data_IF_548423146822
#
_entry.id   IF_548423146822
#
_cell.length_a   1.000
_cell.length_b   1.000
_cell.length_c   1.000
_cell.angle_alpha   90.00
_cell.angle_beta   90.00
_cell.angle_gamma   90.00
#
_symmetry.space_group_name_H-M   'P 1'
#
loop_
_entity.id
_entity.type
_entity.pdbx_description
1 polymer ?
#
# COMPACT_ATOMS: atom_id res chain seq x y z
N UNK A 1 -28.30 31.08 -6.52
CA UNK A 1 -27.89 31.68 -5.35
C UNK A 1 -28.08 30.58 -4.67
N UNK A 2 -29.32 30.21 -3.85
CA UNK A 2 -28.95 29.02 -2.85
C UNK A 2 -28.75 27.45 -3.73
N UNK A 3 -29.50 27.35 -4.92
CA UNK A 3 -28.37 25.56 -4.83
C UNK A 3 -27.31 26.02 -5.59
N UNK A 4 -26.51 27.14 -5.62
CA UNK A 4 -25.07 27.21 -5.71
C UNK A 4 -24.13 27.01 -4.87
N UNK A 5 -24.60 27.67 -3.82
CA UNK A 5 -23.96 27.54 -1.88
C UNK A 5 -23.92 26.16 -1.40
N UNK A 6 -25.09 25.43 -2.18
CA UNK A 6 -25.27 24.23 -1.76
C UNK A 6 -24.86 23.18 -2.79
N UNK A 7 -24.64 23.64 -4.11
CA UNK A 7 -23.52 22.70 -4.98
C UNK A 7 -22.10 23.17 -4.20
N UNK A 8 -21.94 24.31 -3.55
CA UNK A 8 -20.08 24.68 -3.39
C UNK A 8 -20.39 23.77 -1.83
N UNK A 9 -20.88 23.53 -0.86
CA UNK A 9 -20.97 22.98 0.35
C UNK A 9 -21.06 21.66 -0.02
N UNK A 10 -21.53 20.91 -0.70
CA UNK A 10 -21.27 19.71 -1.02
C UNK A 10 -20.13 19.14 -1.72
N UNK A 11 -20.16 19.61 -2.46
CA UNK A 11 -18.32 19.64 -3.21
C UNK A 11 -17.29 19.64 -2.07
N UNK A 12 -17.41 20.69 -0.87
CA UNK A 12 -16.37 20.92 -0.17
C UNK A 12 -16.71 19.54 0.73
N UNK A 13 -17.46 19.06 0.84
CA UNK A 13 -18.10 17.74 1.97
C UNK A 13 -17.32 16.80 1.32
N UNK A 14 -17.53 16.67 0.02
CA UNK A 14 -17.15 15.11 -0.40
C UNK A 14 -15.19 15.27 -0.69
N UNK A 15 -14.76 16.69 -1.34
CA UNK A 15 -13.49 16.91 -1.03
C UNK A 15 -12.81 16.20 0.25
N UNK A 16 -13.42 16.84 1.43
CA UNK A 16 -12.55 16.42 2.62
C UNK A 16 -12.67 14.82 3.21
N UNK A 17 -14.00 14.27 2.09
CA UNK A 17 -13.82 13.13 2.81
C UNK A 17 -13.28 12.16 2.21
N UNK A 18 -12.71 12.18 0.77
CA UNK A 18 -11.94 11.82 -0.11
C UNK A 18 -10.65 12.10 0.21
N UNK A 19 -10.13 13.63 1.06
CA UNK A 19 -9.06 13.57 1.27
C UNK A 19 -8.56 12.42 2.56
N UNK A 20 -9.85 12.01 3.38
CA UNK A 20 -9.86 11.52 4.63
C UNK A 20 -9.87 10.24 4.09
N UNK A 21 -10.30 9.81 2.82
CA UNK A 21 -10.15 8.17 2.58
C UNK A 21 -8.65 8.51 2.04
N UNK A 22 -7.86 8.86 1.46
CA UNK A 22 -6.57 8.68 0.94
C UNK A 22 -5.68 8.98 1.30
N UNK A 23 -5.91 9.70 2.98
CA UNK A 23 -5.23 9.41 4.41
C UNK A 23 -5.23 7.73 4.70
N UNK A 24 -6.29 7.51 4.82
CA UNK A 24 -6.65 6.10 5.38
C UNK A 24 -5.76 4.68 4.36
N UNK A 25 -6.11 5.16 2.91
CA UNK A 25 -5.08 4.46 1.83
C UNK A 25 -3.91 4.68 2.38
N UNK A 26 -3.69 5.39 2.19
CA UNK A 26 -1.89 5.86 2.56
C UNK A 26 -1.35 5.36 3.71
N UNK A 27 -2.14 5.32 4.91
CA UNK A 27 -1.50 4.38 6.31
C UNK A 27 -1.65 3.16 6.41
N UNK A 28 -2.82 2.81 5.52
CA UNK A 28 -2.76 0.69 5.64
C UNK A 28 -1.79 0.49 4.86
N UNK A 29 -1.31 1.71 3.62
CA UNK A 29 -0.29 0.96 2.73
C UNK A 29 1.37 0.53 2.96
N UNK A 30 1.01 1.48 4.44
CA UNK A 30 2.51 1.38 5.44
C UNK A 30 2.57 -0.04 5.82
N UNK A 31 1.30 -0.62 5.96
CA UNK A 31 1.28 -1.56 7.06
C UNK A 31 1.09 -2.66 5.82
N UNK A 32 1.14 -4.46 6.48
CA UNK A 32 1.08 -5.64 5.41
C UNK A 32 -0.56 -5.75 5.81
N UNK A 33 -1.10 -5.77 4.39
CA UNK A 33 -2.52 -5.34 4.34
C UNK A 33 -3.15 -6.18 3.34
N UNK A 34 -4.62 -6.65 3.76
CA UNK A 34 -4.99 -7.78 2.87
C UNK A 34 -5.94 -6.97 1.72
N UNK A 35 -6.26 -7.78 0.77
CA UNK A 35 -7.16 -7.30 0.12
C UNK A 35 -8.88 -6.69 0.39
N UNK A 36 -8.61 -7.68 0.89
CA UNK A 36 -10.24 -7.22 1.95
C UNK A 36 -10.22 -6.18 2.71
N UNK A 37 -8.87 -5.32 3.38
CA UNK A 37 -9.06 -4.21 4.17
C UNK A 37 -9.12 -3.16 3.11
N UNK A 38 -8.69 -3.21 1.83
CA UNK A 38 -8.39 -2.21 0.57
C UNK A 38 -9.67 -1.61 0.29
N UNK A 39 -9.74 -3.17 -0.38
CA UNK A 39 -11.25 -2.93 -1.34
C UNK A 39 -12.15 -1.80 -1.27
N UNK A 40 -12.66 -2.30 0.45
CA UNK A 40 -14.04 -1.26 0.65
C UNK A 40 -13.56 0.24 0.86
N UNK A 41 -11.78 0.55 0.80
CA UNK A 41 -11.58 2.10 0.51
C UNK A 41 -11.47 2.37 -0.54
N UNK A 42 -11.23 1.50 -1.58
CA UNK A 42 -10.85 2.29 -3.20
C UNK A 42 -12.39 2.12 -3.71
N UNK A 43 -12.98 1.18 -3.30
CA UNK A 43 -14.67 1.16 -3.81
C UNK A 43 -15.40 2.46 -3.24
N UNK A 44 -15.15 3.08 -2.25
CA UNK A 44 -15.65 4.10 -1.45
C UNK A 44 -14.93 5.54 -1.95
N UNK A 45 -13.71 5.59 -2.17
CA UNK A 45 -12.78 6.56 -2.99
C UNK A 45 -13.48 6.79 -4.68
N UNK A 46 -13.65 5.57 -5.08
CA UNK A 46 -14.43 5.90 -6.65
C UNK A 46 -15.94 6.56 -6.33
N UNK A 47 -16.46 5.98 -5.41
CA UNK A 47 -17.79 6.28 -5.74
C UNK A 47 -17.80 7.85 -5.21
N UNK A 48 -16.86 8.52 -3.93
CA UNK A 48 -16.73 9.95 -4.10
C UNK A 48 -16.22 10.61 -5.22
N UNK A 49 -15.49 10.16 -5.61
CA UNK A 49 -14.99 10.84 -7.32
C UNK A 49 -16.01 10.86 -8.73
N UNK A 50 -16.90 9.87 -8.45
CA UNK A 50 -18.51 10.09 -9.59
C UNK A 50 -19.31 11.15 -8.61
N UNK A 51 -19.44 11.14 -7.19
CA UNK A 51 -20.01 11.92 -7.00
C UNK A 51 -19.45 13.46 -7.12
N UNK A 52 -18.26 13.96 -6.86
CA UNK A 52 -17.60 15.16 -7.12
C UNK A 52 -17.45 15.57 -8.80
N UNK A 53 -17.52 14.18 -10.04
CA UNK A 53 -17.68 14.63 -10.71
C UNK A 53 -19.14 15.51 -11.49
N UNK A 54 -20.28 14.86 -10.82
CA UNK A 54 -21.63 15.32 -10.99
C UNK A 54 -21.89 16.54 -10.67
N UNK A 55 -21.04 16.89 -9.86
CA UNK A 55 -21.51 18.45 -8.79
C UNK A 55 -20.26 19.00 -9.56
N UNK A 56 -19.47 18.83 -9.82
CA UNK A 56 -18.59 20.02 -11.05
C UNK A 56 -19.33 20.38 -12.81
N UNK A 57 -20.07 19.29 -12.91
CA UNK A 57 -20.97 19.42 -14.11
C UNK A 57 -21.99 20.60 -13.79
N UNK A 58 -22.30 20.71 -12.35
CA UNK A 58 -23.66 21.19 -12.17
C UNK A 58 -22.39 22.99 -12.02
N UNK A 59 -20.99 22.71 -10.81
CA UNK A 59 -20.71 24.21 -10.62
C UNK A 59 -20.16 24.76 -12.05
N UNK A 60 -20.24 23.97 -12.88
CA UNK A 60 -19.42 24.66 -14.29
C UNK A 60 -20.47 25.55 -15.17
N UNK A 61 -21.99 25.23 -14.96
CA UNK A 61 -22.67 26.35 -14.89
C UNK A 61 -22.84 27.38 -14.38
N UNK A 62 -21.79 27.78 -13.23
CA UNK A 62 -22.14 28.57 -12.45
C UNK A 62 -20.28 28.89 -12.26
N UNK A 63 -20.00 28.81 -12.99
CA UNK A 63 -18.31 29.20 -13.00
C UNK A 63 -17.80 30.43 -12.79
N UNK A 64 -18.88 31.27 -13.37
CA UNK A 64 -18.27 33.16 -13.22
C UNK A 64 -18.97 33.63 -11.89
N UNK A 65 -19.78 32.63 -11.12
CA UNK A 65 -20.33 33.05 -10.18
C UNK A 65 -19.69 32.43 -8.66
N UNK A 66 -18.64 31.97 -9.08
CA UNK A 66 -18.01 31.26 -7.91
C UNK A 66 -16.68 32.06 -7.68
N UNK A 67 -16.70 32.29 -6.76
CA UNK A 67 -15.51 33.69 -5.75
C UNK A 67 -14.33 32.32 -6.46
N UNK A 68 -12.67 32.95 -6.85
CA UNK A 68 -11.66 32.61 -6.91
C UNK A 68 -11.12 31.77 -5.32
N UNK A 69 -11.61 32.27 -4.43
CA UNK A 69 -10.97 32.09 -3.05
C UNK A 69 -11.47 30.13 -3.15
N UNK A 70 -12.76 30.13 -3.42
CA UNK A 70 -13.57 28.64 -3.31
C UNK A 70 -12.88 27.94 -4.59
N UNK A 71 -12.67 28.33 -5.77
CA UNK A 71 -11.48 27.58 -6.54
C UNK A 71 -10.27 27.30 -5.87
N UNK A 72 -9.72 27.97 -4.98
CA UNK A 72 -8.61 28.25 -4.65
C UNK A 72 -8.46 27.16 -3.07
N UNK A 73 -9.67 27.08 -2.52
CA UNK A 73 -9.90 25.62 -1.91
C UNK A 73 -10.09 24.21 -2.61
N UNK A 74 -11.00 23.96 -4.08
CA UNK A 74 -10.94 23.12 -4.31
C UNK A 74 -9.29 22.63 -4.64
N UNK A 75 -8.84 23.82 -5.12
CA UNK A 75 -7.53 23.19 -5.98
C UNK A 75 -6.69 22.38 -4.79
N UNK A 76 -6.84 23.32 -3.53
CA UNK A 76 -6.00 22.56 -2.36
C UNK A 76 -5.72 21.32 -1.81
N UNK A 77 -7.48 20.88 -1.57
CA UNK A 77 -7.84 19.43 -1.47
C UNK A 77 -7.63 18.46 -2.75
N UNK A 78 -7.51 18.35 -3.59
CA UNK A 78 -7.29 17.90 -4.62
C UNK A 78 -5.96 17.91 -4.93
N UNK A 79 -4.90 18.83 -4.48
CA UNK A 79 -3.52 19.03 -4.76
C UNK A 79 -2.90 17.94 -3.40
N UNK A 80 -3.72 18.11 -2.23
CA UNK A 80 -3.26 17.23 -1.10
C UNK A 80 -3.87 15.68 -1.55
N UNK A 81 -4.88 15.40 -1.92
CA UNK A 81 -5.28 14.18 -2.47
C UNK A 81 -4.37 13.09 -3.27
N UNK A 82 -4.14 14.67 -4.17
CA UNK A 82 -3.19 13.79 -5.23
C UNK A 82 -1.67 13.46 -4.70
N UNK A 83 -1.28 14.38 -3.90
CA UNK A 83 0.18 14.13 -2.79
C UNK A 83 -0.04 12.79 -2.25
N UNK A 84 -1.55 12.41 -1.14
CA UNK A 84 -1.43 11.33 -0.73
C UNK A 84 -1.67 10.08 -1.87
N UNK A 85 -2.33 9.76 -2.99
CA UNK A 85 -2.33 9.21 -3.37
C UNK A 85 -0.79 8.68 -4.21
N UNK A 86 -0.42 9.59 -4.49
CA UNK A 86 1.05 9.22 -4.86
C UNK A 86 2.20 8.59 -3.64
N UNK A 87 2.00 8.85 -2.44
CA UNK A 87 2.55 8.46 -1.24
C UNK A 87 2.13 6.87 -1.33
N UNK A 88 0.91 6.48 -1.50
CA UNK A 88 -0.06 5.47 -1.85
C UNK A 88 0.55 4.36 -2.35
N UNK A 89 0.45 5.14 -3.77
CA UNK A 89 1.18 4.44 -4.55
C UNK A 89 2.39 3.81 -4.64
N UNK A 90 3.47 4.81 -4.45
CA UNK A 90 5.07 4.90 -3.72
C UNK A 90 5.03 3.44 -2.48
N UNK A 91 4.08 3.51 -1.81
CA UNK A 91 4.96 2.40 -0.17
C UNK A 91 3.95 1.29 -0.90
N UNK A 92 3.31 0.76 -2.04
CA UNK A 92 2.49 -0.55 -2.68
C UNK A 92 3.99 -0.92 -3.46
N UNK A 93 4.69 -0.34 -4.11
CA UNK A 93 5.88 -0.16 -5.31
C UNK A 93 7.08 -0.22 -4.29
N UNK A 94 7.28 -0.08 -3.17
CA UNK A 94 8.53 0.10 -2.33
C UNK A 94 8.53 -1.15 -1.48
N UNK A 95 7.80 -2.23 -1.79
CA UNK A 95 8.13 -3.39 -0.91
C UNK A 95 7.63 -3.61 0.78
N UNK A 96 6.63 -2.84 0.97
CA UNK A 96 5.70 -3.06 2.21
C UNK A 96 4.65 -3.02 1.88
N UNK A 97 3.89 -3.31 1.00
CA UNK A 97 2.47 -3.68 0.40
C UNK A 97 2.78 -5.06 0.01
N UNK A 98 3.22 -4.78 -0.94
CA UNK A 98 3.00 -5.91 -1.90
C UNK A 98 3.23 -7.66 -1.68
N UNK A 99 4.58 -7.77 -0.52
CA UNK A 99 5.01 -8.74 -0.06
C UNK A 99 3.69 -9.55 0.44
N UNK A 100 2.92 -9.79 0.79
CA UNK A 100 2.04 -10.81 0.86
C UNK A 100 0.78 -11.60 -0.33
N UNK A 101 1.05 -9.92 -1.39
CA UNK A 101 0.03 -10.57 -2.50
C UNK A 101 0.31 -12.50 -3.18
N UNK A 102 2.13 -12.20 -3.33
CA UNK A 102 2.55 -13.10 -3.35
C UNK A 102 2.97 -14.36 -2.52
N UNK A 103 2.86 -14.21 -1.43
CA UNK A 103 2.90 -15.00 -0.53
C UNK A 103 1.63 -16.19 0.10
N UNK A 104 0.23 -15.01 -0.08
CA UNK A 104 -0.95 -16.02 0.45
C UNK A 104 -1.10 -16.71 -1.37
N UNK A 105 -1.23 -16.34 -2.41
CA UNK A 105 -1.49 -17.07 -3.25
C UNK A 105 -0.56 -18.43 -3.41
N UNK A 106 1.34 -18.49 -3.02
CA UNK A 106 1.96 -19.23 -3.68
C UNK A 106 1.31 -20.25 -1.92
N UNK A 107 0.77 -19.85 -0.79
CA UNK A 107 0.09 -20.80 0.08
C UNK A 107 -0.73 -21.44 0.24
N UNK A 108 -1.67 -20.78 -1.05
CA UNK A 108 -3.33 -21.21 -1.04
C UNK A 108 -3.01 -22.32 -2.37
N UNK A 109 -2.38 -21.99 -3.71
CA UNK A 109 -2.27 -22.95 -4.67
C UNK A 109 -1.21 -24.30 -4.31
N UNK A 110 -0.41 -24.22 -2.94
CA UNK A 110 0.57 -25.24 -2.59
C UNK A 110 -0.22 -26.51 -1.38
N UNK A 111 -1.96 -25.85 -0.73
CA UNK A 111 -2.54 -26.59 -0.15
C UNK A 111 -3.82 -27.12 -0.73
N UNK A 112 -4.03 -26.77 -2.12
CA UNK A 112 -5.13 -27.68 -2.77
C UNK A 112 -4.87 -28.27 -4.03
N UNK A 113 -3.32 -28.33 -4.30
CA UNK A 113 -2.98 -29.76 -5.32
C UNK A 113 -2.95 -30.74 -4.49
N UNK A 114 -4.23 -31.78 -4.66
CA UNK A 114 -3.76 -33.21 -4.57
C UNK A 114 -2.36 -33.83 -4.90
N UNK A 115 -1.32 -33.77 -4.23
CA UNK A 115 0.22 -34.57 -4.14
C UNK A 115 0.15 -35.75 -4.43
N UNK A 116 0.40 -36.89 -4.38
CA UNK A 116 0.92 -37.83 -3.91
C UNK A 116 2.00 -38.15 -3.09
N UNK A 117 1.57 -38.64 -1.91
CA UNK A 117 3.04 -38.89 -0.63
C UNK A 117 4.46 -38.89 -1.51
N UNK A 118 5.06 -38.70 -1.54
CA UNK A 118 6.62 -38.01 -1.67
C UNK A 118 7.05 -38.76 -0.06
N UNK A 119 7.28 -39.73 -0.33
CA UNK A 119 8.21 -39.74 1.20
C UNK A 119 9.53 -39.08 0.86
N UNK A 120 9.94 -38.07 1.23
CA UNK A 120 11.11 -37.56 1.80
C UNK A 120 12.26 -38.04 2.93
N UNK A 121 13.35 -38.65 2.91
CA UNK A 121 13.40 -39.10 3.72
C UNK A 121 13.47 -38.47 5.20
N UNK A 122 13.15 -38.92 6.43
CA UNK A 122 13.45 -37.87 7.96
C UNK A 122 14.85 -37.84 8.37
N UNK A 123 15.38 -36.47 7.79
CA UNK A 123 17.00 -36.62 8.41
C UNK A 123 16.32 -35.99 9.48
N UNK A 124 16.24 -37.33 10.78
CA UNK A 124 16.36 -37.47 11.99
C UNK A 124 17.57 -37.81 12.13
N UNK A 125 18.28 -37.06 13.45
CA UNK A 125 20.11 -37.01 14.25
C UNK A 125 20.62 -36.88 13.07
N UNK A 126 21.94 -35.92 13.33
CA UNK A 126 22.71 -35.97 14.48
C UNK A 126 24.00 -34.96 15.08
N UNK A 127 23.66 -34.57 16.18
CA UNK A 127 24.50 -33.92 16.92
C UNK A 127 25.37 -35.43 17.33
N UNK A 128 26.43 -34.47 17.69
CA UNK A 128 27.17 -34.42 19.12
C UNK A 128 28.18 -33.52 18.70
N UNK A 129 28.26 -32.66 20.30
CA UNK A 129 29.38 -32.13 21.01
C UNK A 129 30.73 -32.49 20.89
N UNK A 130 31.69 -31.59 20.62
CA UNK A 130 32.89 -31.53 21.69
C UNK A 130 33.66 -32.45 21.87
N UNK A 131 34.72 -32.82 21.76
CA UNK A 131 36.23 -32.48 22.27
C UNK A 131 37.33 -32.26 21.64
N UNK A 132 37.85 -30.91 23.06
CA UNK A 132 40.20 -31.10 22.61
C UNK A 132 40.65 -31.96 22.27
N UNK A 133 41.58 -31.76 21.18
CA UNK A 133 43.06 -32.02 21.55
C UNK A 133 44.17 -30.91 20.86
N UNK A 134 44.66 -30.43 21.39
CA UNK A 134 45.94 -29.65 21.71
C UNK A 134 47.23 -30.68 20.40
N UNK A 135 47.79 -29.51 20.21
CA UNK A 135 49.19 -29.64 19.59
C UNK A 135 49.68 -30.02 18.16
N UNK A 136 50.18 -29.17 17.52
CA UNK A 136 51.75 -28.87 17.50
C UNK A 136 52.32 -27.78 16.72
N UNK A 137 52.59 -27.02 17.09
CA UNK A 137 54.14 -26.15 16.17
C UNK A 137 55.24 -26.99 16.41
N UNK A 138 56.17 -27.20 15.22
CA UNK A 138 57.27 -25.93 14.91
C UNK A 138 57.63 -26.11 13.64
N UNK A 139 57.42 -24.46 12.84
CA UNK A 139 58.95 -24.19 12.45
C UNK A 139 59.26 -24.97 10.97
N UNK A 140 59.24 -23.65 9.84
CA UNK A 140 60.02 -23.42 8.92
C UNK A 140 59.41 -22.59 7.65
N UNK A 141 60.40 -21.35 7.81
CA UNK A 141 60.82 -20.46 7.17
C UNK A 141 61.51 -20.91 5.50
N UNK A 142 61.74 -20.91 4.27
CA UNK A 142 62.68 -20.02 3.97
C UNK A 142 62.28 -18.79 2.76
N UNK A 143 62.92 -17.64 3.32
CA UNK A 143 62.83 -16.61 1.72
C UNK A 143 63.64 -16.88 0.86
N UNK A 144 63.60 -16.33 -0.19
CA UNK A 144 63.94 -16.45 -1.63
C UNK A 144 62.90 -16.19 -2.73
N UNK A 145 62.81 -15.29 -3.53
CA UNK A 145 63.41 -13.98 -4.15
C UNK A 145 63.12 -12.81 -4.15
#
# INVERSE_FOLDING_TARGET
MEALHESINRMNSLLDELVKISRQLRDVSKQVISEEELLPLQKHQEDLLKQIEKIDEVLNQYEREIEPSIHNQFHKKLAEFQALNQEFISNLTSSHGVIQFDLKRIQDELLDEDLPHFHLPRSTDILPSTDEHKASDPNKKPKKN
#
